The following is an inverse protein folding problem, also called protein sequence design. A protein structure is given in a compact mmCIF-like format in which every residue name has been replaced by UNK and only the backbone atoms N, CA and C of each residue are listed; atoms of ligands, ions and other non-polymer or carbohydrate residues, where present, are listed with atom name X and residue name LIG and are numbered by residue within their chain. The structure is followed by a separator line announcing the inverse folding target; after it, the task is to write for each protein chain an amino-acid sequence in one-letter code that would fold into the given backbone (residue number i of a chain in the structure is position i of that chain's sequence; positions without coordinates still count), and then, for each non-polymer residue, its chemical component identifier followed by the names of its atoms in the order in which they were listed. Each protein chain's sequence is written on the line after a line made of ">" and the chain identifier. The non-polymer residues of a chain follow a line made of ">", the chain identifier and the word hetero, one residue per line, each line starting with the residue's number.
data_IF_440428477622
#
_entry.id   IF_440428477622
#
_cell.length_a   1.000
_cell.length_b   1.000
_cell.length_c   1.000
_cell.angle_alpha   90.00
_cell.angle_beta   90.00
_cell.angle_gamma   90.00
#
_symmetry.space_group_name_H-M   'P 1'
#
loop_
_entity.id
_entity.type
_entity.pdbx_description
1 polymer ?
#
# COMPACT_ATOMS: atom_id res chain seq x y z
N UNK A 1 -1.94 -0.79 30.97
CA UNK A 1 -1.89 -0.32 29.63
C UNK A 1 -1.19 -1.11 28.61
N UNK A 2 0.08 -2.10 28.48
CA UNK A 2 -0.46 -3.04 27.59
C UNK A 2 -1.67 -3.99 27.32
N UNK A 3 -1.97 -4.43 28.46
CA UNK A 3 -2.95 -4.76 27.95
C UNK A 3 -4.26 -4.36 27.96
N UNK A 4 -4.69 -3.60 28.25
CA UNK A 4 -6.11 -2.82 27.91
C UNK A 4 -6.52 -2.86 26.32
N UNK A 5 -5.58 -2.89 25.94
CA UNK A 5 -6.07 -2.13 24.11
C UNK A 5 -5.33 -3.34 23.20
N UNK A 6 -5.40 -4.46 23.73
CA UNK A 6 -4.33 -5.88 23.10
C UNK A 6 -5.06 -6.20 21.65
N UNK A 7 -6.82 -6.16 21.36
CA UNK A 7 -7.14 -6.01 19.71
C UNK A 7 -7.13 -4.90 19.70
N UNK A 8 -6.72 -4.15 20.01
CA UNK A 8 -6.54 -2.66 19.13
C UNK A 8 -5.46 -2.34 18.29
N UNK A 9 -4.40 -2.57 18.84
CA UNK A 9 -2.91 -2.47 18.71
C UNK A 9 -2.79 -2.97 17.03
N UNK A 10 -2.06 -2.34 15.69
CA UNK A 10 -2.56 -2.54 14.15
C UNK A 10 -1.64 -4.06 13.99
N UNK A 11 -2.57 -5.22 13.91
CA UNK A 11 -1.89 -6.53 13.48
C UNK A 11 -1.41 -6.45 12.37
N UNK A 12 -2.04 -5.37 11.36
CA UNK A 12 -1.93 -5.67 10.42
C UNK A 12 -1.04 -4.72 9.38
N UNK A 13 -0.73 -4.60 8.15
CA UNK A 13 0.33 -3.34 7.86
C UNK A 13 0.43 -3.47 6.44
N UNK A 14 0.38 -2.40 5.09
CA UNK A 14 0.60 -3.24 3.99
C UNK A 14 1.92 -2.75 3.44
N UNK A 15 2.65 -3.05 3.17
CA UNK A 15 4.35 -2.83 2.47
C UNK A 15 3.87 -2.20 0.78
N UNK A 16 3.89 -1.05 0.78
CA UNK A 16 3.75 -0.48 -0.49
C UNK A 16 5.49 0.69 -1.23
N UNK A 17 6.27 -0.54 -1.70
CA UNK A 17 7.25 -0.04 -2.12
C UNK A 17 7.78 -0.26 -0.76
N UNK A 18 8.85 1.51 -0.95
CA UNK A 18 9.50 2.08 0.40
C UNK A 18 8.78 2.73 1.59
N UNK A 19 7.25 2.43 1.22
CA UNK A 19 6.26 3.28 2.29
C UNK A 19 5.55 1.94 2.74
N UNK A 20 5.22 2.22 4.13
CA UNK A 20 4.15 1.37 4.78
C UNK A 20 2.74 1.94 4.95
N UNK A 21 1.79 1.22 4.98
CA UNK A 21 -0.04 1.68 5.02
C UNK A 21 0.10 1.13 6.32
N UNK A 22 -0.90 1.82 7.42
CA UNK A 22 -1.35 0.91 8.00
C UNK A 22 -2.52 1.49 9.35
N UNK A 23 -3.52 1.05 9.42
CA UNK A 23 -4.84 1.10 10.15
C UNK A 23 -4.47 1.44 11.50
N UNK A 24 -4.91 2.62 12.41
CA UNK A 24 -4.80 2.84 13.94
C UNK A 24 -6.18 2.63 14.00
N UNK A 25 -6.74 2.17 15.21
CA UNK A 25 -8.01 2.43 15.76
C UNK A 25 -8.34 3.87 16.69
N UNK A 26 -9.12 4.25 16.68
CA UNK A 26 -9.66 5.44 17.28
C UNK A 26 -8.76 5.33 18.98
N UNK A 27 -9.64 4.42 18.88
CA UNK A 27 -8.99 3.93 21.04
C UNK A 27 -7.38 4.29 21.22
N UNK A 28 -6.66 4.00 20.26
CA UNK A 28 -5.14 3.82 20.47
C UNK A 28 -4.62 5.02 19.84
N UNK A 29 -5.36 5.96 19.08
CA UNK A 29 -4.63 6.92 18.33
C UNK A 29 -3.82 7.84 18.79
N UNK A 30 -3.63 7.79 20.17
CA UNK A 30 -2.42 8.73 21.40
C UNK A 30 -1.39 7.68 21.18
N UNK A 31 -1.19 6.46 20.61
CA UNK A 31 0.14 6.25 20.83
C UNK A 31 0.93 5.97 18.95
N UNK A 32 -0.13 7.42 18.11
CA UNK A 32 0.42 6.99 16.81
C UNK A 32 1.80 7.36 16.55
N UNK A 33 2.64 8.27 17.10
CA UNK A 33 3.61 8.69 17.03
C UNK A 33 4.82 7.13 17.70
N UNK A 34 4.40 6.89 18.55
CA UNK A 34 5.22 5.26 18.75
C UNK A 34 4.66 4.01 18.10
N UNK A 35 3.72 3.54 17.52
CA UNK A 35 3.31 3.12 16.28
C UNK A 35 3.94 3.23 15.55
N UNK A 36 4.35 4.51 15.01
CA UNK A 36 5.04 4.98 13.72
C UNK A 36 6.44 4.47 13.97
N UNK A 37 7.21 5.28 15.19
CA UNK A 37 8.24 4.72 15.40
C UNK A 37 9.06 3.63 15.72
N UNK A 38 8.09 2.20 16.35
CA UNK A 38 8.10 1.30 16.31
C UNK A 38 8.22 0.08 14.88
N UNK A 39 7.14 0.53 13.65
CA UNK A 39 7.10 0.38 12.59
C UNK A 39 8.80 1.01 11.51
N UNK A 40 8.92 1.93 11.87
CA UNK A 40 10.09 2.34 11.44
C UNK A 40 11.80 2.27 11.59
N UNK A 41 11.78 1.81 12.88
CA UNK A 41 12.74 1.04 13.88
C UNK A 41 12.94 -0.38 13.17
N UNK A 42 11.58 -1.15 12.80
CA UNK A 42 11.72 -2.68 12.63
C UNK A 42 12.47 -2.76 11.15
N UNK A 43 11.68 -1.82 10.32
CA UNK A 43 11.75 -1.74 8.60
C UNK A 43 12.83 -1.03 8.45
N UNK A 44 13.96 -1.21 8.30
CA UNK A 44 14.58 0.18 7.95
C UNK A 44 14.73 0.87 6.24
N UNK A 45 14.32 0.00 5.41
CA UNK A 45 14.09 0.50 4.07
C UNK A 45 12.49 1.06 3.94
N UNK A 46 11.84 1.05 4.88
CA UNK A 46 10.52 1.77 5.39
C UNK A 46 11.15 3.70 5.56
N UNK A 47 10.95 4.48 4.20
CA UNK A 47 11.08 5.77 4.03
C UNK A 47 9.93 6.66 5.07
N UNK A 48 8.84 5.95 4.59
CA UNK A 48 7.37 6.83 5.06
C UNK A 48 6.43 5.72 5.42
N UNK A 49 5.43 6.13 6.76
CA UNK A 49 4.63 5.38 7.82
C UNK A 49 3.55 6.12 7.05
N UNK A 50 1.94 5.59 6.69
CA UNK A 50 0.95 6.38 6.43
C UNK A 50 -0.61 5.71 7.65
N UNK A 51 -1.22 6.91 7.96
CA UNK A 51 -2.43 6.12 8.13
C UNK A 51 -3.09 6.22 7.61
N UNK A 52 -3.80 4.65 7.53
CA UNK A 52 -5.55 4.80 6.42
C UNK A 52 -6.17 5.17 7.36
N UNK A 53 -7.03 5.89 6.54
CA UNK A 53 -8.14 6.50 7.43
C UNK A 53 -9.06 5.71 6.14
N UNK A 54 -9.15 4.91 5.13
CA UNK A 54 -10.47 3.77 4.19
C UNK A 54 -10.24 4.99 3.20
N UNK A 55 -10.97 4.56 2.11
CA UNK A 55 -11.05 4.38 0.62
C UNK A 55 -12.40 6.00 0.80
N UNK A 56 -12.38 6.85 -0.16
CA UNK A 56 -13.01 7.99 -0.11
C UNK A 56 -13.50 7.85 -1.57
N UNK A 57 -14.78 8.24 -2.01
CA UNK A 57 -14.98 8.91 -3.30
C UNK A 57 -15.48 7.83 -4.39
N UNK A 58 -15.57 8.27 -5.51
CA UNK A 58 -16.03 7.34 -6.81
C UNK A 58 -14.59 6.79 -7.43
N UNK A 59 -13.55 7.27 -7.44
CA UNK A 59 -12.49 7.03 -7.63
C UNK A 59 -11.40 5.95 -6.85
N UNK A 60 -12.28 6.34 -5.24
CA UNK A 60 -11.82 5.15 -4.70
C UNK A 60 -10.56 5.23 -3.83
N UNK A 61 -10.43 6.78 -3.74
CA UNK A 61 -8.90 7.26 -3.46
C UNK A 61 -8.54 6.83 -2.10
N UNK A 62 -7.23 6.55 -1.03
CA UNK A 62 -7.29 6.23 0.28
C UNK A 62 -6.67 7.61 0.94
N UNK A 63 -7.58 7.62 2.37
CA UNK A 63 -7.41 9.06 2.98
C UNK A 63 -5.77 8.29 3.87
N UNK A 64 -5.36 8.86 3.26
CA UNK A 64 -3.64 8.68 3.70
C UNK A 64 -2.83 10.09 4.38
N UNK A 65 -2.82 9.49 5.89
CA UNK A 65 -2.02 11.03 6.60
C UNK A 65 -0.44 10.01 7.12
N UNK A 66 0.21 11.22 6.63
CA UNK A 66 1.99 10.75 7.18
C UNK A 66 1.53 10.52 8.74
N UNK A 67 2.43 9.94 9.34
CA UNK A 67 2.60 9.46 10.76
C UNK A 67 4.25 9.07 11.46
N UNK A 68 4.71 8.93 10.50
CA UNK A 68 6.45 8.68 10.62
C UNK A 68 7.06 8.87 9.04
N UNK A 69 8.21 9.38 9.55
CA UNK A 69 9.09 9.30 8.18
C UNK A 69 10.98 9.42 8.45
N UNK A 70 11.39 8.69 7.68
CA UNK A 70 13.00 8.78 7.72
C UNK A 70 13.30 8.97 6.52
N UNK A 71 14.41 10.12 7.30
CA UNK A 71 15.60 10.86 6.09
C UNK A 71 16.84 10.27 6.58
N UNK A 72 17.86 9.36 5.89
CA UNK A 72 19.02 8.62 5.93
C UNK A 72 18.52 8.07 7.52
N UNK A 73 19.47 8.33 8.83
CA UNK A 73 18.89 7.89 10.47
C UNK A 73 18.10 8.37 10.83
N UNK A 74 17.94 9.80 10.74
CA UNK A 74 16.75 10.57 11.59
C UNK A 74 15.19 10.06 11.31
N UNK A 75 14.61 10.17 12.80
CA UNK A 75 13.18 9.80 12.30
C UNK A 75 12.26 10.95 12.71
N UNK A 76 11.39 10.94 12.00
CA UNK A 76 10.16 12.33 11.85
C UNK A 76 8.80 11.64 12.71
N UNK A 77 8.65 12.37 13.75
CA UNK A 77 7.24 11.96 13.96
C UNK A 77 6.08 12.96 14.46
N UNK A 78 6.19 14.09 14.33
CA UNK A 78 5.94 15.26 14.52
C UNK A 78 6.14 16.17 13.72
N UNK A 79 5.24 16.95 12.83
CA UNK A 79 5.61 18.20 12.17
C UNK A 79 7.03 17.56 11.21
N UNK A 80 6.19 16.27 10.61
CA UNK A 80 7.03 15.81 9.26
C UNK A 80 7.36 16.74 8.16
N UNK A 81 8.50 17.15 7.67
CA UNK A 81 9.16 17.91 6.70
C UNK A 81 7.93 17.49 5.42
N UNK A 82 7.71 18.56 4.72
CA UNK A 82 6.60 18.79 3.54
C UNK A 82 7.57 17.47 2.19
N UNK A 83 9.24 17.67 2.39
CA UNK A 83 9.63 17.29 1.16
C UNK A 83 9.62 15.58 1.63
N UNK A 84 9.61 15.18 2.85
CA UNK A 84 9.38 13.50 3.12
C UNK A 84 8.07 13.26 2.91
N UNK A 85 6.50 13.63 2.29
CA UNK A 85 5.28 12.83 2.65
C UNK A 85 5.58 12.49 1.11
N UNK A 86 6.28 12.71 0.22
CA UNK A 86 5.71 12.26 -1.06
C UNK A 86 5.25 10.79 -1.09
N UNK A 87 4.23 10.40 -1.95
CA UNK A 87 3.98 9.21 -1.99
C UNK A 87 3.83 8.40 -2.95
N UNK A 88 4.53 9.42 -3.80
CA UNK A 88 4.89 8.57 -4.96
C UNK A 88 5.85 7.63 -4.98
N UNK A 89 5.61 6.18 -5.52
CA UNK A 89 6.42 5.49 -5.58
C UNK A 89 6.48 4.38 -6.48
N UNK A 90 7.22 3.51 -7.05
CA UNK A 90 7.53 2.75 -7.60
C UNK A 90 7.51 0.77 -6.76
N UNK A 91 6.16 -0.13 -6.88
CA UNK A 91 6.00 -0.96 -6.46
C UNK A 91 6.27 -1.96 -7.91
N UNK A 92 7.26 -3.06 -7.29
CA UNK A 92 7.60 -3.89 -8.34
C UNK A 92 6.47 -5.72 -7.86
N UNK A 93 6.59 -5.41 -8.73
CA UNK A 93 5.16 -7.07 -8.86
C UNK A 93 5.45 -7.67 -10.32
N UNK A 94 5.30 -9.17 -9.99
CA UNK A 94 5.94 -10.21 -11.00
C UNK A 94 6.83 -9.82 -11.84
N UNK A 95 7.91 -8.96 -11.32
CA UNK A 95 9.53 -8.85 -12.12
C UNK A 95 8.94 -7.42 -12.97
N UNK A 96 7.30 -6.57 -12.65
CA UNK A 96 7.40 -5.17 -13.45
C UNK A 96 7.38 -4.08 -12.41
N UNK A 97 7.95 -3.28 -12.86
CA UNK A 97 7.70 -2.42 -12.11
C UNK A 97 6.36 -1.20 -12.47
N UNK A 98 5.69 -1.51 -11.68
CA UNK A 98 4.41 -0.50 -11.35
C UNK A 98 4.67 1.04 -10.56
N UNK A 99 4.52 2.34 -11.59
CA UNK A 99 4.78 3.78 -10.99
C UNK A 99 3.29 3.93 -10.35
N UNK A 100 2.88 4.30 -9.52
CA UNK A 100 1.51 4.54 -8.56
C UNK A 100 2.09 5.44 -7.58
N UNK A 101 0.94 6.26 -6.98
CA UNK A 101 0.78 7.15 -6.06
C UNK A 101 -0.68 7.23 -5.57
N UNK A 102 -0.59 6.40 -4.20
CA UNK A 102 -1.77 5.69 -3.73
C UNK A 102 -2.58 6.75 -3.17
N UNK A 103 -2.44 8.33 -3.26
CA UNK A 103 -3.21 9.24 -2.75
C UNK A 103 -4.20 9.55 -4.34
N UNK A 104 -3.40 9.63 -5.20
CA UNK A 104 -4.40 9.85 -6.70
C UNK A 104 -5.10 8.50 -6.88
N UNK A 105 -4.46 7.40 -7.20
CA UNK A 105 -4.92 6.23 -7.81
C UNK A 105 -4.76 5.24 -7.03
N UNK A 106 -5.85 4.07 -7.02
CA UNK A 106 -6.34 2.87 -5.95
C UNK A 106 -5.28 1.84 -7.22
N UNK A 107 -4.38 1.18 -5.99
CA UNK A 107 -3.72 0.19 -6.01
C UNK A 107 -3.21 -0.83 -4.90
N UNK A 108 -3.74 -2.15 -5.13
CA UNK A 108 -3.51 -3.05 -3.86
C UNK A 108 -2.66 -3.97 -3.90
N UNK A 109 -1.26 -4.25 -3.05
CA UNK A 109 -0.65 -5.29 -2.98
C UNK A 109 -0.88 -6.51 -2.77
N UNK A 110 -2.31 -6.49 -2.23
CA UNK A 110 -2.88 -7.69 -1.41
C UNK A 110 -3.61 -8.44 -2.86
N UNK A 111 -3.60 -7.78 -3.72
CA UNK A 111 -4.60 -8.20 -4.97
C UNK A 111 -3.49 -9.31 -6.06
N UNK A 112 -2.37 -9.06 -5.70
CA UNK A 112 -1.16 -9.82 -6.20
C UNK A 112 -1.56 -11.25 -6.46
N UNK A 113 -1.97 -11.84 -5.81
CA UNK A 113 -1.99 -13.55 -6.08
C UNK A 113 -3.38 -13.58 -7.18
N UNK A 114 -4.37 -12.90 -6.88
CA UNK A 114 -5.43 -12.93 -7.82
C UNK A 114 -5.42 -12.21 -9.16
N UNK A 115 -4.57 -11.20 -9.34
CA UNK A 115 -3.83 -11.11 -10.71
C UNK A 115 -2.74 -12.09 -11.47
N UNK A 116 -2.05 -13.08 -11.03
CA UNK A 116 -1.25 -14.05 -11.20
C UNK A 116 -2.14 -15.14 -11.06
N UNK A 117 -3.52 -15.25 -10.77
CA UNK A 117 -4.87 -16.88 -10.76
C UNK A 117 -5.24 -16.10 -12.15
N UNK A 118 -5.63 -14.77 -12.56
CA UNK A 118 -6.22 -14.29 -13.57
C UNK A 118 -5.45 -14.72 -14.80
N UNK A 119 -4.01 -14.46 -14.64
CA UNK A 119 -3.43 -14.38 -16.07
C UNK A 119 -3.33 -16.19 -16.31
N UNK A 120 -3.35 -16.67 -14.93
CA UNK A 120 -3.10 -18.37 -15.19
C UNK A 120 -4.39 -18.51 -16.28
N UNK A 121 -5.67 -18.35 -15.69
CA UNK A 121 -7.06 -19.06 -16.51
C UNK A 121 -6.92 -18.09 -17.64
N UNK A 122 -6.35 -16.75 -17.76
CA UNK A 122 -6.49 -16.51 -19.51
C UNK A 122 -5.73 -17.13 -20.35
N UNK A 123 -4.46 -17.92 -19.92
CA UNK A 123 -3.63 -18.76 -20.94
C UNK A 123 -4.21 -20.18 -20.67
N UNK A 124 -5.59 -20.50 -19.77
CA UNK A 124 -6.01 -22.00 -20.25
C UNK A 124 -7.11 -21.41 -21.24
N UNK A 125 -8.02 -20.58 -21.21
CA UNK A 125 -8.45 -20.33 -22.35
C UNK A 125 -8.63 -19.74 -23.22
N UNK A 126 -7.23 -19.29 -23.37
CA UNK A 126 -6.62 -19.45 -24.70
C UNK A 126 -6.50 -20.42 -25.41
N UNK A 127 -5.48 -20.93 -24.14
CA UNK A 127 -5.51 -22.97 -25.30
C UNK A 127 -6.89 -23.44 -25.77
N UNK A 128 -7.73 -23.25 -25.18
CA UNK A 128 -9.47 -23.96 -25.07
C UNK A 128 -9.79 -23.53 -26.45
N UNK A 129 -9.50 -22.33 -26.93
CA UNK A 129 -9.84 -21.37 -27.82
C UNK A 129 -8.86 -21.52 -28.64
N UNK A 130 -7.77 -22.11 -28.94
CA UNK A 130 -6.90 -22.26 -29.48
C UNK A 130 -7.27 -20.77 -30.69
N UNK A 131 -7.03 -19.64 -30.36
CA UNK A 131 -6.84 -18.05 -30.56
C UNK A 131 -6.43 -17.26 -29.28
N UNK A 132 -5.79 -16.02 -29.96
CA UNK A 132 -5.60 -14.92 -29.16
C UNK A 132 -6.43 -14.49 -28.36
N UNK A 133 -6.65 -14.15 -26.89
CA UNK A 133 -7.64 -13.17 -26.44
C UNK A 133 -7.31 -11.94 -26.55
N UNK A 134 -8.75 -11.01 -26.78
CA UNK A 134 -8.77 -9.45 -26.68
C UNK A 134 -9.21 -9.29 -24.89
N UNK A 135 -8.53 -8.67 -24.34
CA UNK A 135 -8.41 -8.38 -23.28
C UNK A 135 -8.69 -6.98 -22.73
N UNK A 136 -9.53 -6.84 -22.29
CA UNK A 136 -10.24 -5.01 -21.83
C UNK A 136 -10.49 -5.25 -20.28
N UNK A 137 -9.42 -3.89 -19.97
CA UNK A 137 -9.82 -3.75 -18.18
C UNK A 137 -10.39 -2.72 -18.23
N UNK A 138 -11.98 -2.51 -17.33
CA UNK A 138 -12.38 -1.23 -17.60
C UNK A 138 -11.82 -0.20 -16.37
N UNK A 139 -11.42 -1.12 -15.45
CA UNK A 139 -11.04 -0.12 -14.32
C UNK A 139 -9.45 -0.32 -13.77
N UNK A 140 -8.72 0.07 -15.24
CA UNK A 140 -7.29 -0.51 -15.05
C UNK A 140 -6.41 0.13 -13.55
N UNK A 141 -6.91 1.47 -13.29
CA UNK A 141 -6.51 2.34 -12.75
C UNK A 141 -5.09 2.66 -12.89
N UNK A 142 -3.81 1.92 -12.34
CA UNK A 142 -2.07 2.01 -12.82
C UNK A 142 -2.01 0.75 -13.74
N UNK A 143 -3.10 0.21 -14.00
CA UNK A 143 -2.48 -0.95 -14.89
C UNK A 143 -2.47 -2.27 -14.35
N UNK A 144 -2.29 -2.67 -12.83
CA UNK A 144 -1.49 -3.36 -12.58
C UNK A 144 -1.82 -4.75 -12.96
N UNK A 145 -3.06 -5.03 -13.52
CA UNK A 145 -3.96 -6.52 -14.06
C UNK A 145 -3.39 -6.74 -15.45
N UNK A 146 -2.86 -5.65 -16.26
CA UNK A 146 -2.08 -5.89 -17.43
C UNK A 146 -0.52 -5.92 -17.17
N UNK A 147 -0.30 -5.75 -16.13
CA UNK A 147 1.11 -5.25 -15.66
C UNK A 147 1.68 -6.63 -15.65
N UNK A 148 1.16 -7.99 -15.75
CA UNK A 148 1.48 -9.22 -15.08
C UNK A 148 2.18 -10.16 -16.50
#
# INVERSE_FOLDING_TARGET
>A
MLIEHKEAWPSSHEFFGDMMIVRIDDSIEKFTSEIAQAKLLSHPFIRLVLSDGGVLGELRIRDLKPIGARKDSELYFENIPSELTNTKVSVKESGRYISCDPQVAYYSTKLQTERLETLRLAKELRSELNRPLAVCDPFCGVGPALST
#
